data_IF_668852942474
#
_entry.id   IF_668852942474
#
_cell.length_a   1.000
_cell.length_b   1.000
_cell.length_c   1.000
_cell.angle_alpha   90.00
_cell.angle_beta   90.00
_cell.angle_gamma   90.00
#
_symmetry.space_group_name_H-M   'P 1'
#
loop_
_entity.id
_entity.type
_entity.pdbx_description
1 polymer ?
#
# COMPACT_ATOMS: atom_id res chain seq x y z
N UNK A 1 -20.74 15.01 -39.77
CA UNK A 1 -20.35 13.42 -39.59
C UNK A 1 -19.21 13.05 -38.85
N UNK A 2 -18.15 14.39 -39.18
CA UNK A 2 -17.13 14.34 -38.11
C UNK A 2 -16.70 14.23 -36.48
N UNK A 3 -18.09 14.51 -35.75
CA UNK A 3 -18.22 14.82 -34.52
C UNK A 3 -18.81 13.29 -34.18
N UNK A 4 -19.42 12.40 -34.48
CA UNK A 4 -20.15 10.99 -34.35
C UNK A 4 -18.86 10.66 -34.28
N UNK A 5 -17.65 10.46 -35.37
CA UNK A 5 -16.52 9.76 -35.16
C UNK A 5 -15.69 9.88 -34.23
N UNK A 6 -15.33 11.48 -33.85
CA UNK A 6 -14.31 11.78 -32.73
C UNK A 6 -15.66 11.25 -31.20
N UNK A 7 -16.58 11.39 -31.51
CA UNK A 7 -17.77 10.90 -30.16
C UNK A 7 -17.61 8.94 -29.69
N UNK A 8 -17.20 8.34 -30.47
CA UNK A 8 -16.70 6.71 -30.81
C UNK A 8 -15.65 6.24 -30.42
N UNK A 9 -14.90 7.24 -30.85
CA UNK A 9 -13.15 7.45 -30.15
C UNK A 9 -13.19 7.86 -28.83
N UNK A 10 -13.94 8.71 -28.34
CA UNK A 10 -13.88 9.22 -26.77
C UNK A 10 -14.83 7.95 -26.27
N UNK A 11 -15.88 7.45 -26.71
CA UNK A 11 -16.51 6.12 -26.14
C UNK A 11 -15.70 5.21 -25.79
N UNK A 12 -15.32 4.51 -27.08
CA UNK A 12 -14.18 3.42 -27.21
C UNK A 12 -12.85 3.69 -26.12
N UNK A 13 -12.20 4.58 -25.70
CA UNK A 13 -11.15 5.53 -25.09
C UNK A 13 -11.79 5.19 -23.35
N UNK A 14 -13.15 5.72 -23.50
CA UNK A 14 -13.83 5.83 -22.02
C UNK A 14 -14.19 4.37 -21.07
N UNK A 15 -14.26 3.34 -22.06
CA UNK A 15 -14.72 1.93 -22.01
C UNK A 15 -13.17 0.73 -21.66
N UNK A 16 -12.20 1.59 -22.32
CA UNK A 16 -10.89 1.14 -21.79
C UNK A 16 -10.25 1.61 -20.12
N UNK A 17 -10.38 2.46 -19.87
CA UNK A 17 -9.87 3.30 -18.36
C UNK A 17 -11.17 2.23 -17.54
N UNK A 18 -12.67 2.25 -17.90
CA UNK A 18 -13.24 1.37 -17.04
C UNK A 18 -12.87 0.04 -16.64
N UNK A 19 -12.43 -0.78 -17.75
CA UNK A 19 -11.95 -1.82 -17.52
C UNK A 19 -10.56 -2.30 -16.55
N UNK A 20 -9.64 -1.04 -16.14
CA UNK A 20 -8.44 -1.20 -15.57
C UNK A 20 -8.82 -1.81 -14.19
N UNK A 21 -8.04 -3.14 -13.45
CA UNK A 21 -8.57 -3.28 -11.97
C UNK A 21 -7.14 -2.95 -11.49
N UNK A 22 -7.18 -1.61 -11.23
CA UNK A 22 -6.47 -0.87 -10.48
C UNK A 22 -6.04 -1.66 -8.95
N UNK A 23 -4.88 -2.26 -8.59
CA UNK A 23 -5.00 -2.48 -7.35
C UNK A 23 -3.92 -1.59 -7.04
N UNK A 24 -4.25 -1.44 -5.01
CA UNK A 24 -3.10 -0.78 -4.72
C UNK A 24 -1.85 -1.53 -4.09
N UNK A 25 -0.68 -1.22 -4.38
CA UNK A 25 0.48 -1.97 -3.80
C UNK A 25 0.83 -1.76 -2.39
N UNK A 26 0.77 -2.79 -1.59
CA UNK A 26 1.51 -2.92 -0.27
C UNK A 26 2.85 -3.55 -0.49
N UNK A 27 3.77 -2.80 -0.17
CA UNK A 27 5.08 -3.12 0.52
C UNK A 27 5.23 -3.83 1.67
N UNK A 28 5.79 -5.29 1.60
CA UNK A 28 6.26 -6.05 3.00
C UNK A 28 7.27 -6.30 2.88
N UNK A 29 8.27 -6.15 3.69
CA UNK A 29 9.77 -6.43 3.74
C UNK A 29 9.96 -8.83 4.28
N UNK A 30 10.75 -9.04 3.48
CA UNK A 30 10.73 -10.52 3.55
C UNK A 30 11.56 -10.80 4.58
N UNK A 31 12.11 -9.70 5.44
CA UNK A 31 12.77 -10.07 6.56
C UNK A 31 11.74 -10.40 8.14
N UNK A 32 10.30 -9.50 7.30
CA UNK A 32 9.53 -9.91 8.16
C UNK A 32 8.28 -10.75 7.83
N UNK A 33 8.35 -11.74 7.15
CA UNK A 33 7.63 -12.56 5.98
C UNK A 33 7.82 -14.00 7.03
N UNK A 34 8.32 -13.90 8.68
CA UNK A 34 8.11 -14.63 9.50
C UNK A 34 6.86 -15.39 9.83
N UNK A 35 6.32 -16.37 9.50
CA UNK A 35 4.77 -17.46 9.20
C UNK A 35 3.89 -16.61 9.55
N UNK A 36 3.47 -15.22 9.66
CA UNK A 36 2.11 -14.76 9.63
C UNK A 36 1.76 -13.93 8.24
N UNK A 37 2.82 -13.33 8.21
CA UNK A 37 2.04 -11.85 7.06
C UNK A 37 2.63 -12.32 5.53
N UNK A 38 3.58 -13.61 5.10
CA UNK A 38 3.55 -14.27 4.01
C UNK A 38 1.76 -15.09 3.30
N UNK A 39 1.20 -15.19 4.84
CA UNK A 39 0.11 -16.00 4.54
C UNK A 39 -1.13 -15.07 4.09
N UNK A 40 -0.75 -13.56 4.74
CA UNK A 40 -1.48 -12.70 4.32
C UNK A 40 -1.00 -12.14 2.69
N UNK A 41 -0.09 -11.92 2.58
CA UNK A 41 0.23 -11.63 1.09
C UNK A 41 -0.32 -12.84 -0.10
N UNK A 42 -0.20 -14.50 0.51
CA UNK A 42 -0.57 -15.60 -0.17
C UNK A 42 -2.33 -15.48 0.30
N UNK A 43 -2.87 -14.95 0.72
CA UNK A 43 -4.35 -14.45 1.41
C UNK A 43 -5.15 -13.87 -0.05
N UNK A 44 -4.23 -12.46 0.12
CA UNK A 44 -4.74 -11.41 -0.87
C UNK A 44 -4.19 -11.75 -2.32
N UNK A 45 -3.30 -12.11 -2.57
CA UNK A 45 -3.17 -12.53 -4.16
C UNK A 45 -4.10 -13.77 -4.77
N UNK A 46 -4.29 -14.53 -3.58
CA UNK A 46 -5.79 -15.33 -3.95
C UNK A 46 -7.18 -15.23 -4.17
N UNK A 47 -7.34 -13.93 -3.02
CA UNK A 47 -8.64 -13.31 -3.13
C UNK A 47 -8.96 -12.37 -4.58
N UNK A 48 -9.47 -12.71 -5.75
CA UNK A 48 -9.47 -12.28 -6.48
C UNK A 48 -9.86 -10.68 -6.51
N UNK A 49 -11.18 -10.65 -5.80
CA UNK A 49 -11.79 -9.31 -5.55
C UNK A 49 -11.05 -8.73 -4.37
N UNK A 50 -9.50 -8.85 -4.20
CA UNK A 50 -8.46 -8.20 -3.28
C UNK A 50 -8.12 -7.09 -4.29
N UNK A 51 -8.57 -5.58 -3.93
CA UNK A 51 -8.54 -4.62 -4.21
C UNK A 51 -6.59 -4.24 -4.14
N UNK A 52 -6.35 -4.83 -3.41
CA UNK A 52 -4.52 -4.73 -2.83
C UNK A 52 -3.83 -5.73 -3.65
N UNK A 53 -2.18 -5.41 -4.15
CA UNK A 53 -1.37 -6.47 -4.38
C UNK A 53 -0.37 -6.42 -3.17
N UNK A 54 0.43 -7.39 -3.07
CA UNK A 54 1.90 -7.45 -2.21
C UNK A 54 3.02 -7.16 -3.73
N UNK A 55 3.91 -6.15 -2.94
CA UNK A 55 5.21 -5.92 -3.25
C UNK A 55 6.25 -6.19 -2.16
N UNK A 56 7.10 -7.69 -2.65
CA UNK A 56 8.31 -8.07 -1.97
C UNK A 56 9.37 -7.56 -1.61
N UNK A 57 9.48 -6.31 -0.75
CA UNK A 57 10.94 -5.98 -0.25
C UNK A 57 12.13 -7.12 0.32
N UNK A 58 13.29 -6.73 0.27
CA UNK A 58 14.31 -7.30 1.30
C UNK A 58 14.41 -7.05 2.48
N UNK A 59 14.39 -5.52 2.33
CA UNK A 59 13.76 -4.92 3.88
C UNK A 59 12.95 -3.88 3.93
N UNK A 60 13.04 -3.05 5.07
CA UNK A 60 11.98 -1.90 5.40
C UNK A 60 12.36 -0.72 4.34
N UNK A 61 13.84 -0.84 4.44
CA UNK A 61 14.31 0.57 3.86
C UNK A 61 14.11 0.47 2.69
N UNK A 62 13.90 -0.58 1.81
CA UNK A 62 13.49 -0.97 0.13
C UNK A 62 12.48 -0.57 -0.02
N UNK A 63 11.60 -0.90 0.90
CA UNK A 63 10.13 -0.85 1.35
C UNK A 63 10.22 0.69 1.36
N UNK A 64 10.72 1.67 1.83
CA UNK A 64 10.96 3.44 1.53
C UNK A 64 11.26 3.73 -0.12
N UNK A 65 12.01 2.97 -0.14
CA UNK A 65 12.76 3.60 -1.52
C UNK A 65 11.78 3.09 -2.76
N UNK A 66 10.67 2.02 -2.52
CA UNK A 66 9.97 1.48 -3.64
C UNK A 66 9.00 2.67 -3.52
N UNK A 67 8.03 3.06 -2.11
CA UNK A 67 7.28 4.28 -1.85
C UNK A 67 7.72 5.68 -2.76
N UNK A 68 9.00 6.01 -2.42
CA UNK A 68 9.36 7.10 -3.16
C UNK A 68 9.71 7.02 -4.67
N UNK A 69 9.63 6.13 -5.09
CA UNK A 69 9.70 5.39 -6.40
C UNK A 69 8.49 5.69 -7.11
N UNK A 70 6.94 5.55 -6.30
CA UNK A 70 5.40 5.44 -6.46
C UNK A 70 5.99 3.51 -7.17
N UNK A 71 6.80 3.01 -6.65
CA UNK A 71 6.76 1.41 -7.47
C UNK A 71 6.04 0.76 -5.90
N UNK A 72 5.19 1.51 -5.16
CA UNK A 72 4.75 0.67 -4.08
C UNK A 72 3.84 2.14 -3.57
N UNK A 73 2.15 1.70 -3.20
CA UNK A 73 1.55 3.03 -2.70
C UNK A 73 1.32 3.19 -1.31
N UNK A 74 1.97 1.97 -0.02
CA UNK A 74 1.99 2.00 1.41
C UNK A 74 2.51 1.02 2.05
N UNK A 75 2.85 0.81 2.97
CA UNK A 75 3.53 -0.06 3.85
C UNK A 75 3.37 0.46 5.35
N UNK A 76 3.54 -1.13 6.21
CA UNK A 76 3.33 -0.69 7.46
C UNK A 76 5.48 -0.04 8.27
N UNK A 77 5.40 0.56 8.63
CA UNK A 77 6.39 1.11 9.28
C UNK A 77 6.66 0.99 10.77
N UNK A 78 7.24 0.79 11.77
CA UNK A 78 7.99 1.38 13.01
C UNK A 78 7.94 2.25 13.18
N UNK A 79 7.97 3.20 14.33
CA UNK A 79 8.09 4.23 15.16
C UNK A 79 10.13 5.22 14.37
N UNK A 80 10.83 4.13 14.18
CA UNK A 80 11.83 4.39 14.03
C UNK A 80 12.12 4.77 12.53
N UNK A 81 11.43 3.93 11.73
CA UNK A 81 11.01 3.76 10.30
C UNK A 81 10.78 5.14 9.53
N UNK A 82 9.83 5.81 10.66
CA UNK A 82 9.04 6.93 10.25
C UNK A 82 9.86 7.93 10.17
N UNK A 83 11.18 8.51 11.33
CA UNK A 83 12.57 9.50 11.70
C UNK A 83 12.99 9.09 10.17
N UNK A 84 13.61 7.60 9.65
CA UNK A 84 13.98 7.51 8.97
C UNK A 84 13.69 8.36 7.75
N UNK A 85 12.53 8.02 6.89
CA UNK A 85 11.55 8.60 5.90
C UNK A 85 11.98 9.86 6.12
N UNK A 86 11.52 10.42 7.15
CA UNK A 86 11.70 11.60 7.16
C UNK A 86 12.66 12.64 7.02
N UNK A 87 13.93 11.79 7.55
CA UNK A 87 15.39 12.42 7.33
C UNK A 87 15.78 11.96 5.14
N UNK A 88 14.90 10.62 4.66
CA UNK A 88 15.45 10.76 3.47
C UNK A 88 14.16 11.99 2.48
N UNK A 89 13.53 12.93 3.35
CA UNK A 89 12.52 13.29 3.02
C UNK A 89 11.55 12.82 1.67
N UNK A 90 11.03 11.75 2.03
CA UNK A 90 9.71 10.72 1.81
C UNK A 90 8.89 11.58 1.94
N UNK A 91 7.96 11.82 1.04
CA UNK A 91 6.34 12.72 1.44
C UNK A 91 5.27 11.94 1.52
N UNK A 92 5.47 11.21 3.17
CA UNK A 92 4.37 10.37 3.65
C UNK A 92 3.45 10.64 4.08
N UNK A 93 2.24 10.07 3.98
CA UNK A 93 1.32 10.36 4.96
C UNK A 93 1.04 9.40 6.03
N UNK A 94 0.81 9.46 7.23
CA UNK A 94 0.65 8.69 8.25
C UNK A 94 -0.26 8.25 8.85
N UNK A 95 -1.15 7.03 9.04
CA UNK A 95 -1.86 6.50 9.85
C UNK A 95 -1.37 5.76 11.11
N UNK A 96 -2.22 5.79 11.78
CA UNK A 96 -1.53 5.15 13.17
C UNK A 96 -2.67 3.53 13.20
N UNK A 97 -2.02 2.44 13.87
CA UNK A 97 -2.03 1.15 13.74
C UNK A 97 -3.07 1.58 14.93
N UNK A 98 -4.44 1.22 15.27
CA UNK A 98 -5.69 1.10 16.45
C UNK A 98 -5.34 -0.35 16.85
N UNK A 99 -4.67 -0.50 18.26
CA UNK A 99 -4.90 -2.02 18.79
C UNK A 99 -5.95 -2.09 19.69
N UNK A 100 -7.17 -3.01 19.41
CA UNK A 100 -8.04 -3.66 20.09
C UNK A 100 -7.28 -4.19 21.07
N UNK A 101 -7.23 -3.94 22.57
CA UNK A 101 -7.18 -5.15 23.28
C UNK A 101 -8.51 -5.86 23.77
N UNK A 102 -8.49 -7.20 24.54
CA UNK A 102 -9.99 -7.45 24.76
C UNK A 102 -9.42 -7.32 25.97
N UNK A 103 -10.41 -6.44 26.99
CA UNK A 103 -10.61 -5.61 27.87
C UNK A 103 -10.08 -4.95 28.70
N UNK A 104 -9.31 -3.49 27.63
CA UNK A 104 -8.67 -2.50 28.30
C UNK A 104 -9.35 -1.84 27.27
N UNK A 105 -10.02 -0.35 28.18
CA UNK A 105 -10.39 0.75 26.85
C UNK A 105 -9.31 1.54 26.30
N UNK A 106 -9.23 1.50 24.99
CA UNK A 106 -8.15 1.99 24.06
C UNK A 106 -7.32 2.69 24.84
N UNK A 107 -6.03 2.10 24.84
CA UNK A 107 -5.18 2.28 24.81
C UNK A 107 -3.92 3.09 23.79
N UNK A 108 -3.84 4.83 23.65
CA UNK A 108 -3.41 5.41 23.15
C UNK A 108 -1.56 5.05 23.65
N UNK A 109 -0.89 4.52 22.80
CA UNK A 109 0.97 3.96 23.65
C UNK A 109 1.52 5.89 22.69
N UNK A 110 1.45 6.43 24.07
CA UNK A 110 2.28 7.70 23.79
C UNK A 110 3.61 7.25 24.05
N UNK A 111 5.21 7.05 23.20
CA UNK A 111 6.28 6.71 23.72
C UNK A 111 6.55 8.03 24.32
N UNK A 112 7.11 7.81 25.69
CA UNK A 112 7.38 8.88 26.46
C UNK A 112 9.10 8.97 26.19
N UNK A 113 9.93 9.85 25.98
CA UNK A 113 11.16 10.16 25.55
C UNK A 113 11.68 10.86 26.75
#
# INVERSE_FOLDING_TARGET
>A
MENIWKLLLFIGQLQVLVLADIKYKLCIAQRMAKFNQKDSCDQLRDNVHSGVECVIAKDRLECLHLLNEGSADFTVLHPEELVVANQMGIPLRVTHELQKFKNVPNVDYSVIY
#
